data_IF_601292386702
#
_entry.id   IF_601292386702
#
_cell.length_a   1.000
_cell.length_b   1.000
_cell.length_c   1.000
_cell.angle_alpha   90.00
_cell.angle_beta   90.00
_cell.angle_gamma   90.00
#
_symmetry.space_group_name_H-M   'P 1'
#
loop_
_entity.id
_entity.type
_entity.pdbx_description
1 polymer ?
#
# COMPACT_ATOMS: atom_id res chain seq x y z
N UNK A 1 17.84 -8.85 12.84
CA UNK A 1 17.26 -8.08 12.10
C UNK A 1 15.56 -8.19 11.54
N UNK A 2 14.90 -7.05 11.90
CA UNK A 2 13.52 -7.21 11.90
C UNK A 2 12.99 -7.15 10.82
N UNK A 3 11.51 -7.11 10.25
CA UNK A 3 10.65 -6.62 9.33
C UNK A 3 10.86 -5.41 8.60
N UNK A 4 10.80 -4.05 9.72
CA UNK A 4 10.91 -3.24 9.44
C UNK A 4 12.18 -2.16 8.60
N UNK A 5 13.10 -3.31 9.57
CA UNK A 5 14.60 -2.59 9.28
C UNK A 5 14.94 -3.18 7.72
N UNK A 6 14.33 -4.41 7.21
CA UNK A 6 14.48 -5.11 6.09
C UNK A 6 13.71 -3.98 4.93
N UNK A 7 12.63 -3.60 5.54
CA UNK A 7 11.41 -2.62 4.08
C UNK A 7 12.46 -1.56 4.41
N UNK A 8 13.37 -0.52 5.46
CA UNK A 8 13.64 0.10 5.10
C UNK A 8 15.16 0.03 4.49
N UNK A 9 16.15 -0.91 4.73
CA UNK A 9 17.30 -1.01 3.62
C UNK A 9 16.46 -1.42 2.39
N UNK A 10 15.42 -1.82 1.78
CA UNK A 10 14.91 -1.94 0.50
C UNK A 10 14.60 -0.53 0.13
N UNK A 11 14.02 0.48 0.92
CA UNK A 11 13.75 1.65 0.09
C UNK A 11 14.72 2.62 0.30
N UNK A 12 16.02 1.51 0.91
CA UNK A 12 17.21 2.52 0.56
C UNK A 12 17.98 1.83 -0.91
N UNK A 13 17.51 1.00 -1.69
CA UNK A 13 18.30 0.52 -2.47
C UNK A 13 17.39 1.19 -3.78
N UNK A 14 16.11 2.20 -3.29
CA UNK A 14 15.43 2.83 -4.62
C UNK A 14 16.28 4.13 -5.34
N UNK A 15 16.68 3.98 -6.42
CA UNK A 15 17.61 4.75 -6.61
C UNK A 15 17.10 5.47 -8.31
N UNK A 16 17.71 6.67 -8.49
CA UNK A 16 17.31 7.56 -9.76
C UNK A 16 18.19 7.94 -10.71
N UNK A 17 18.68 8.73 -11.70
CA UNK A 17 19.72 9.01 -11.68
C UNK A 17 18.94 11.08 -12.00
N UNK A 18 18.21 11.13 -12.03
CA UNK A 18 17.71 12.58 -12.03
C UNK A 18 17.18 12.85 -10.19
N UNK A 19 16.22 11.53 -9.95
CA UNK A 19 16.05 12.80 -8.62
C UNK A 19 16.82 12.31 -7.37
N UNK A 20 16.72 13.28 -6.73
CA UNK A 20 17.64 13.01 -5.65
C UNK A 20 17.73 11.99 -4.34
N UNK A 21 18.75 11.59 -3.66
CA UNK A 21 18.54 10.55 -2.58
C UNK A 21 17.68 11.14 -1.60
N UNK A 22 17.68 12.69 -1.01
CA UNK A 22 17.10 12.81 0.07
C UNK A 22 15.34 12.50 -0.39
N UNK A 23 15.27 13.14 -1.94
CA UNK A 23 14.06 13.35 -2.52
C UNK A 23 13.51 11.75 -2.08
N UNK A 24 13.81 11.35 -3.05
CA UNK A 24 13.20 9.45 -2.73
C UNK A 24 13.24 9.39 -1.26
N UNK A 25 14.10 9.57 -0.18
CA UNK A 25 13.73 8.98 1.26
C UNK A 25 12.65 9.76 1.76
N UNK A 26 12.86 11.41 1.91
CA UNK A 26 11.17 11.93 1.90
C UNK A 26 10.01 11.69 1.39
N UNK A 27 9.92 10.76 -0.14
CA UNK A 27 8.84 10.17 -0.43
C UNK A 27 8.51 9.22 0.43
N UNK A 28 9.24 7.97 0.98
CA UNK A 28 8.99 6.94 2.10
C UNK A 28 8.33 7.67 3.30
N UNK A 29 9.35 8.38 3.71
CA UNK A 29 9.33 9.00 5.24
C UNK A 29 7.92 10.00 5.01
N UNK A 30 7.17 10.44 4.03
CA UNK A 30 6.08 10.74 4.34
C UNK A 30 4.89 10.24 4.27
N UNK A 31 5.12 9.13 3.43
CA UNK A 31 3.77 7.97 3.31
C UNK A 31 3.79 7.39 4.59
N UNK A 32 4.98 6.56 5.26
CA UNK A 32 4.78 6.29 6.66
C UNK A 32 4.90 7.10 7.68
N UNK A 33 4.90 8.40 7.43
CA UNK A 33 4.16 9.47 8.57
C UNK A 33 2.99 9.69 8.80
N UNK A 34 2.46 9.28 7.41
CA UNK A 34 0.65 9.39 7.49
C UNK A 34 0.20 8.00 7.65
N UNK A 35 0.78 7.14 7.40
CA UNK A 35 0.51 5.57 8.52
C UNK A 35 0.57 5.39 9.86
N UNK A 36 1.49 6.20 10.30
CA UNK A 36 1.79 6.32 11.50
C UNK A 36 0.95 7.54 12.02
N UNK A 37 0.40 8.44 11.63
CA UNK A 37 -0.63 8.68 12.07
C UNK A 37 0.19 10.52 12.39
N UNK A 38 1.42 10.42 12.44
CA UNK A 38 2.53 11.98 12.99
C UNK A 38 2.01 12.34 11.43
N UNK A 39 2.23 13.96 11.79
CA UNK A 39 2.48 15.06 10.91
C UNK A 39 3.83 14.64 9.68
N UNK A 40 3.74 14.84 8.53
CA UNK A 40 5.06 14.85 7.94
C UNK A 40 5.65 16.27 7.75
N UNK A 41 6.78 16.32 7.85
CA UNK A 41 7.74 17.61 7.67
C UNK A 41 9.20 17.17 6.88
N UNK A 42 9.45 18.04 6.15
CA UNK A 42 10.74 17.73 5.34
C UNK A 42 11.53 18.09 5.78
N UNK A 43 13.22 16.99 5.88
CA UNK A 43 14.07 17.35 6.76
C UNK A 43 14.97 18.34 5.68
N UNK A 44 15.84 18.89 6.84
CA UNK A 44 16.98 19.75 6.04
C UNK A 44 18.51 19.26 5.16
N UNK A 45 18.37 17.63 5.88
CA UNK A 45 19.41 17.06 5.43
C UNK A 45 18.97 15.47 5.32
N UNK A 46 19.36 14.68 4.22
CA UNK A 46 19.13 13.22 4.12
C UNK A 46 19.33 12.46 5.15
N UNK A 47 20.59 12.46 6.23
CA UNK A 47 20.74 11.71 7.13
C UNK A 47 19.39 11.99 8.41
N UNK A 48 19.20 13.52 8.28
CA UNK A 48 17.92 13.87 8.74
C UNK A 48 16.62 12.95 8.57
N UNK A 49 16.36 12.85 7.29
CA UNK A 49 15.12 12.32 6.54
C UNK A 49 15.48 10.57 6.59
N UNK A 50 16.66 10.08 6.68
CA UNK A 50 16.76 8.31 7.18
C UNK A 50 16.51 8.33 8.27
N UNK A 51 17.02 9.37 9.48
CA UNK A 51 16.70 8.69 10.70
C UNK A 51 14.58 9.12 11.20
N UNK A 52 14.70 10.06 10.87
CA UNK A 52 12.93 10.71 10.46
C UNK A 52 12.31 9.05 9.89
N UNK A 53 12.71 8.66 8.78
CA UNK A 53 12.22 7.49 7.59
C UNK A 53 12.17 6.16 9.38
N UNK A 54 12.97 6.20 9.72
CA UNK A 54 13.49 4.74 9.91
C UNK A 54 12.39 5.25 11.88
N UNK A 55 12.18 6.52 12.25
CA UNK A 55 11.09 6.52 13.13
C UNK A 55 9.93 6.41 13.12
N UNK A 56 9.15 7.15 11.93
CA UNK A 56 8.22 6.82 11.48
C UNK A 56 7.65 5.12 10.90
N UNK A 57 8.54 4.62 10.48
CA UNK A 57 8.48 2.74 10.11
C UNK A 57 8.14 2.28 10.99
N UNK A 58 9.04 2.29 12.01
CA UNK A 58 8.79 1.64 13.00
C UNK A 58 7.58 2.23 14.42
N UNK A 59 6.94 3.32 14.41
CA UNK A 59 5.67 3.58 14.50
C UNK A 59 4.52 2.73 14.43
N UNK A 60 4.87 3.26 12.64
CA UNK A 60 3.72 2.42 11.70
C UNK A 60 3.84 1.06 11.41
N UNK A 61 4.71 0.52 12.02
CA UNK A 61 5.00 -0.93 11.84
C UNK A 61 3.59 -1.53 13.19
N UNK A 62 3.12 -0.39 14.25
CA UNK A 62 2.41 -1.11 14.72
C UNK A 62 0.83 -1.97 14.18
N UNK A 63 0.46 -0.81 12.98
CA UNK A 63 -0.58 -1.59 11.95
C UNK A 63 0.20 -1.84 10.76
N UNK A 64 0.30 -3.48 10.72
CA UNK A 64 1.31 -4.07 10.13
C UNK A 64 0.55 -3.77 8.03
N UNK A 65 -0.96 -3.98 8.07
CA UNK A 65 -1.53 -3.23 6.87
C UNK A 65 -1.10 -2.22 6.07
N UNK A 66 -1.68 -1.07 7.15
CA UNK A 66 -1.22 0.72 6.91
C UNK A 66 -0.09 0.64 7.02
N UNK A 67 0.91 -0.34 7.37
CA UNK A 67 2.83 0.21 6.84
C UNK A 67 3.04 -0.40 5.36
N UNK A 68 2.55 -1.81 4.89
CA UNK A 68 2.94 -2.76 4.15
C UNK A 68 2.16 -1.41 2.70
N UNK A 69 0.86 -1.05 2.94
CA UNK A 69 0.24 -0.43 1.91
C UNK A 69 1.20 0.94 1.78
N UNK A 70 1.02 1.67 2.78
CA UNK A 70 2.17 3.00 2.53
C UNK A 70 3.79 2.81 2.13
N UNK A 71 4.45 2.14 2.30
CA UNK A 71 5.47 1.54 1.82
C UNK A 71 5.29 1.40 0.18
N UNK A 72 4.51 -0.10 -0.19
CA UNK A 72 3.77 0.17 -1.60
C UNK A 72 3.38 1.14 -2.44
N UNK A 73 2.65 1.92 -1.56
CA UNK A 73 2.16 3.76 -2.50
C UNK A 73 2.94 4.38 -2.40
N UNK A 74 4.54 4.51 -1.35
CA UNK A 74 5.64 5.15 -1.79
C UNK A 74 6.75 4.64 -3.07
N UNK A 75 5.98 3.27 -3.08
CA UNK A 75 7.29 2.61 -4.50
C UNK A 75 6.43 3.43 -5.96
N UNK A 76 5.21 3.26 -5.77
CA UNK A 76 4.48 3.71 -6.85
C UNK A 76 4.35 5.03 -7.24
N UNK A 77 4.28 5.62 -6.33
CA UNK A 77 4.43 7.32 -6.36
C UNK A 77 6.31 7.86 -6.91
N UNK A 78 7.14 6.73 -6.12
CA UNK A 78 8.59 7.23 -6.95
C UNK A 78 8.59 6.79 -8.38
N UNK A 79 8.17 5.74 -8.86
CA UNK A 79 8.21 4.56 -10.12
C UNK A 79 7.26 5.72 -11.15
N UNK A 80 5.87 6.06 -10.59
CA UNK A 80 5.51 7.62 -11.64
C UNK A 80 6.56 8.92 -11.41
N UNK A 81 7.86 8.97 -10.59
CA UNK A 81 8.85 9.93 -10.96
C UNK A 81 10.05 9.28 -11.77
N UNK A 82 10.02 8.09 -11.99
CA UNK A 82 11.17 7.22 -12.88
C UNK A 82 12.55 6.83 -12.00
N UNK A 83 11.53 7.08 -10.80
CA UNK A 83 12.43 6.12 -10.11
C UNK A 83 12.62 4.67 -9.90
N UNK A 84 14.10 3.80 -9.70
CA UNK A 84 14.02 2.45 -9.94
C UNK A 84 13.51 2.35 -8.37
N UNK A 85 12.11 1.42 -8.26
CA UNK A 85 12.13 1.14 -7.09
C UNK A 85 11.88 -0.27 -7.10
N UNK A 86 11.65 -0.93 -5.41
CA UNK A 86 12.25 -2.55 -5.22
C UNK A 86 10.12 -2.81 -5.48
N UNK A 87 10.35 -3.88 -6.72
CA UNK A 87 8.84 -4.88 -7.13
C UNK A 87 8.13 -5.14 -6.12
N UNK A 88 6.93 -6.04 -5.56
CA UNK A 88 6.40 -6.46 -5.44
C UNK A 88 7.01 -7.86 -4.61
N UNK A 89 7.79 -8.18 -5.12
CA UNK A 89 8.42 -9.78 -5.00
C UNK A 89 9.38 -9.77 -3.80
N UNK A 90 9.69 -8.67 -3.66
CA UNK A 90 10.73 -8.17 -2.76
C UNK A 90 9.73 -7.54 -1.64
N UNK A 91 9.35 -7.10 -1.35
CA UNK A 91 8.42 -6.95 -0.32
C UNK A 91 7.61 -8.14 0.59
N UNK A 92 7.24 -9.59 -0.92
CA UNK A 92 6.72 -10.39 -0.35
C UNK A 92 7.84 -11.10 0.07
N UNK A 93 9.26 -11.64 -0.05
CA UNK A 93 10.03 -12.51 0.27
C UNK A 93 10.48 -11.71 1.94
N UNK A 94 10.14 -10.48 1.96
CA UNK A 94 10.10 -9.69 3.77
C UNK A 94 9.26 -10.02 4.29
N UNK A 95 8.15 -10.57 3.65
CA UNK A 95 6.39 -10.41 4.65
C UNK A 95 6.79 -11.91 4.84
N UNK A 96 7.31 -12.91 3.99
CA UNK A 96 7.40 -14.25 4.07
C UNK A 96 8.53 -14.58 4.99
N UNK A 97 9.88 -14.10 4.74
CA UNK A 97 11.46 -14.14 5.70
C UNK A 97 10.29 -13.83 7.06
N UNK A 98 9.85 -13.24 7.31
CA UNK A 98 9.31 -12.71 9.09
C UNK A 98 8.32 -13.53 9.25
N UNK A 99 7.30 -14.05 8.57
CA UNK A 99 5.92 -14.91 9.07
C UNK A 99 5.17 -13.98 8.95
N UNK A 100 5.47 -12.56 8.18
CA UNK A 100 4.29 -12.06 8.70
C UNK A 100 2.59 -12.57 7.26
N UNK A 101 1.44 -12.14 8.11
CA UNK A 101 0.59 -13.22 7.52
C UNK A 101 -0.01 -12.43 6.34
N UNK A 102 0.87 -11.61 5.15
CA UNK A 102 0.09 -11.04 4.61
C UNK A 102 1.04 -11.11 3.46
N UNK A 103 0.49 -10.61 2.09
CA UNK A 103 0.88 -10.85 0.69
C UNK A 103 0.73 -9.69 -0.28
N UNK A 104 1.40 -8.72 -1.31
CA UNK A 104 0.85 -8.07 -2.02
C UNK A 104 1.05 -9.15 -3.27
N UNK A 105 -0.70 -9.55 -4.06
CA UNK A 105 -0.74 -9.71 -4.95
C UNK A 105 -1.57 -8.53 -6.35
N UNK A 106 -1.39 -8.76 -7.13
CA UNK A 106 -1.78 -7.92 -7.93
C UNK A 106 -2.19 -5.96 -7.93
N UNK A 107 -0.49 -6.19 -7.17
CA UNK A 107 -1.07 -4.63 -6.26
C UNK A 107 -1.83 -4.35 -5.22
N UNK A 108 -2.46 -5.70 -5.06
CA UNK A 108 -3.31 -5.35 -3.50
C UNK A 108 -2.85 -6.21 -2.43
N UNK A 109 -3.39 -5.41 -1.16
CA UNK A 109 -3.05 -6.23 -0.13
C UNK A 109 -3.53 -7.39 0.24
N UNK A 110 -2.92 -8.70 0.73
CA UNK A 110 -4.25 -9.64 0.96
C UNK A 110 -3.57 -10.64 2.44
N UNK A 111 -4.24 -10.66 3.07
CA UNK A 111 -4.02 -11.67 4.66
C UNK A 111 -4.10 -12.76 3.98
N UNK A 112 -2.98 -13.93 5.16
CA UNK A 112 -2.77 -14.90 4.36
C UNK A 112 -3.11 -15.91 5.56
N UNK A 113 -3.74 -16.05 6.20
CA UNK A 113 -4.19 -16.78 7.25
C UNK A 113 -5.45 -17.55 7.03
N UNK A 114 -5.14 -18.54 6.50
CA UNK A 114 -5.76 -19.96 6.85
C UNK A 114 -5.73 -21.08 5.95
N UNK A 115 -5.57 -22.17 6.29
CA UNK A 115 -4.54 -23.67 5.16
C UNK A 115 -4.94 -23.29 3.93
N UNK A 116 -4.26 -22.65 3.45
CA UNK A 116 -4.82 -22.70 1.44
C UNK A 116 -4.04 -24.27 1.04
N UNK A 117 -4.51 -25.48 1.32
CA UNK A 117 -4.66 -26.21 0.06
C UNK A 117 -4.70 -25.61 -1.14
N UNK A 118 -4.47 -26.30 -2.26
CA UNK A 118 -3.96 -24.97 -3.29
C UNK A 118 -5.93 -24.61 -3.88
N UNK A 119 -5.86 -23.58 -4.15
CA UNK A 119 -7.02 -23.32 -4.80
C UNK A 119 -7.66 -23.81 -5.94
N UNK A 120 -8.58 -24.94 -5.81
CA UNK A 120 -9.20 -24.97 -6.87
C UNK A 120 -10.04 -24.17 -7.55
N UNK A 121 -10.03 -24.11 -9.11
CA UNK A 121 -10.17 -22.91 -9.91
C UNK A 121 -11.51 -22.35 -9.63
N UNK A 122 -11.55 -21.04 -9.05
CA UNK A 122 -13.07 -20.63 -8.69
C UNK A 122 -13.32 -19.53 -9.76
N UNK A 123 -14.25 -19.82 -10.71
CA UNK A 123 -15.02 -19.31 -11.47
C UNK A 123 -15.17 -17.95 -10.75
N UNK A 124 -14.46 -16.51 -11.26
CA UNK A 124 -15.04 -15.60 -10.62
C UNK A 124 -16.57 -15.14 -10.63
N UNK A 125 -17.44 -14.88 -9.58
CA UNK A 125 -19.06 -13.84 -10.26
C UNK A 125 -18.67 -12.67 -9.60
N UNK A 126 -19.57 -11.56 -10.13
CA UNK A 126 -19.40 -10.01 -9.71
C UNK A 126 -20.03 -9.95 -8.18
N UNK A 127 -20.57 -11.31 -7.41
CA UNK A 127 -21.05 -10.88 -6.44
C UNK A 127 -20.06 -10.96 -4.84
N UNK A 128 -18.67 -11.40 -5.32
CA UNK A 128 -17.69 -12.22 -4.24
C UNK A 128 -17.08 -10.04 -4.07
N UNK A 129 -16.78 -9.61 -5.48
CA UNK A 129 -16.17 -7.90 -5.34
C UNK A 129 -17.29 -7.17 -4.34
N UNK A 130 -18.59 -6.86 -4.22
CA UNK A 130 -18.94 -6.51 -3.31
C UNK A 130 -18.70 -6.72 -1.66
N UNK A 131 -19.07 -8.01 -1.35
CA UNK A 131 -18.72 -8.48 -0.14
C UNK A 131 -17.46 -8.28 0.18
N UNK A 132 -16.60 -8.44 -0.65
CA UNK A 132 -15.12 -7.56 -0.27
C UNK A 132 -14.99 -6.25 -0.28
N UNK A 133 -15.25 -5.53 -0.75
CA UNK A 133 -15.44 -3.99 -0.79
C UNK A 133 -16.07 -3.19 0.27
N UNK A 134 -17.08 -4.18 0.50
CA UNK A 134 -17.97 -3.56 1.64
C UNK A 134 -17.44 -4.30 3.33
N UNK A 135 -16.58 -5.11 3.33
CA UNK A 135 -16.20 -5.66 4.15
C UNK A 135 -14.59 -4.56 4.37
N UNK A 136 -14.10 -4.79 3.48
CA UNK A 136 -12.83 -3.37 3.42
C UNK A 136 -13.33 -2.17 4.35
N UNK A 137 -14.77 -1.65 3.77
CA UNK A 137 -14.97 0.10 3.85
C UNK A 137 -15.37 -0.15 5.57
N UNK A 138 -15.79 -1.68 6.04
CA UNK A 138 -16.11 -1.66 7.51
C UNK A 138 -14.83 -1.98 8.06
N UNK A 139 -13.88 -2.53 7.85
CA UNK A 139 -12.33 -2.65 8.62
C UNK A 139 -12.01 -0.86 9.17
N UNK A 140 -12.25 0.14 7.76
CA UNK A 140 -11.60 1.17 7.82
C UNK A 140 -12.45 2.12 8.90
N UNK A 141 -13.79 2.24 8.99
CA UNK A 141 -15.05 2.20 9.63
C UNK A 141 -14.50 2.29 11.17
N UNK A 142 -13.34 3.44 11.38
CA UNK A 142 -13.50 2.70 12.94
C UNK A 142 -11.69 4.20 13.32
N UNK A 143 -11.05 4.15 12.45
CA UNK A 143 -9.48 4.47 12.82
C UNK A 143 -8.71 5.80 11.80
N UNK A 144 -9.46 6.75 11.15
CA UNK A 144 -9.60 8.01 10.53
C UNK A 144 -10.76 8.60 10.42
N UNK A 145 -10.27 10.44 10.01
CA UNK A 145 -11.04 11.29 10.20
C UNK A 145 -11.96 11.02 8.94
N UNK A 146 -13.42 10.46 9.42
CA UNK A 146 -14.21 10.09 8.57
C UNK A 146 -14.54 10.51 6.66
N UNK A 147 -14.11 11.82 6.35
CA UNK A 147 -14.11 11.98 4.89
C UNK A 147 -12.81 10.86 4.35
N UNK A 148 -12.03 10.73 4.51
CA UNK A 148 -10.91 9.90 4.00
C UNK A 148 -11.20 8.39 4.20
N UNK A 149 -12.18 7.80 4.68
CA UNK A 149 -12.72 6.50 4.38
C UNK A 149 -13.98 6.72 3.45
N UNK A 150 -14.85 7.52 3.81
CA UNK A 150 -16.07 8.08 2.72
C UNK A 150 -15.09 8.31 1.10
N UNK A 151 -14.19 8.88 0.89
CA UNK A 151 -13.43 8.89 -0.43
C UNK A 151 -13.02 7.62 -0.75
N UNK A 152 -12.00 6.84 -0.65
CA UNK A 152 -12.13 5.43 -0.17
C UNK A 152 -12.69 4.49 -0.48
N UNK A 153 -14.51 4.53 0.23
CA UNK A 153 -15.35 4.07 -0.03
C UNK A 153 -16.14 4.21 -1.51
N UNK A 154 -15.82 5.39 -1.85
CA UNK A 154 -16.54 6.20 -2.86
C UNK A 154 -15.89 5.56 -4.24
N UNK A 155 -14.41 6.14 -4.29
CA UNK A 155 -13.58 5.47 -5.07
C UNK A 155 -13.59 4.13 -5.88
N UNK A 156 -13.45 2.92 -4.33
CA UNK A 156 -13.84 1.60 -4.91
C UNK A 156 -15.15 1.27 -4.78
N UNK A 157 -16.18 1.57 -4.51
CA UNK A 157 -17.47 1.59 -5.13
C UNK A 157 -17.66 2.24 -6.82
N UNK A 158 -17.05 3.17 -7.28
CA UNK A 158 -17.17 3.99 -8.46
C UNK A 158 -16.17 2.63 -9.49
N UNK A 159 -15.37 2.36 -9.21
CA UNK A 159 -14.63 1.28 -9.70
C UNK A 159 -15.30 0.27 -9.99
N UNK A 160 -15.87 -0.75 -8.87
CA UNK A 160 -17.23 -1.49 -8.43
C UNK A 160 -17.92 -1.76 -9.84
N UNK A 161 -18.30 -0.23 -9.81
CA UNK A 161 -19.63 -0.28 -11.01
C UNK A 161 -19.66 -0.14 -12.05
N UNK A 162 -18.23 0.28 -12.51
CA UNK A 162 -17.40 0.03 -13.66
C UNK A 162 -17.47 -0.99 -14.44
N UNK A 163 -16.88 -1.48 -13.70
CA UNK A 163 -16.78 -3.34 -13.76
C UNK A 163 -17.94 -4.26 -13.95
N UNK A 164 -18.94 -3.65 -13.40
CA UNK A 164 -20.40 -4.42 -13.40
C UNK A 164 -20.75 -3.90 -14.23
N UNK A 165 -20.85 -2.93 -15.18
CA UNK A 165 -21.69 -2.16 -16.27
C UNK A 165 -20.77 -3.06 -17.64
N UNK A 166 -19.36 -2.96 -17.45
CA UNK A 166 -18.58 -3.60 -18.31
C UNK A 166 -19.16 -5.20 -18.29
N UNK A 167 -19.30 -5.94 -17.46
CA UNK A 167 -19.41 -7.19 -17.57
C UNK A 167 -20.89 -7.29 -17.53
N UNK A 168 -22.28 -6.34 -17.76
CA UNK A 168 -23.54 -6.56 -18.37
C UNK A 168 -23.53 -5.36 -19.74
N UNK A 169 -22.32 -5.47 -20.09
CA UNK A 169 -22.34 -4.69 -21.79
C UNK A 169 -23.14 -3.20 -21.45
N UNK A 170 -22.87 -2.92 -20.36
CA UNK A 170 -23.59 -1.32 -20.33
C UNK A 170 -22.95 -0.34 -20.64
N UNK A 171 -22.94 0.72 -21.49
CA UNK A 171 -21.84 1.60 -21.64
C UNK A 171 -21.55 2.29 -20.24
N UNK A 172 -20.57 3.05 -20.29
CA UNK A 172 -20.46 3.86 -18.97
C UNK A 172 -19.66 5.25 -20.11
N UNK A 173 -20.20 6.32 -19.65
CA UNK A 173 -19.75 7.69 -20.01
C UNK A 173 -18.17 7.77 -19.11
N UNK A 174 -16.95 8.44 -19.50
CA UNK A 174 -16.21 8.96 -18.88
C UNK A 174 -16.28 9.94 -18.25
N UNK A 175 -15.95 10.13 -16.62
CA UNK A 175 -16.23 11.44 -15.94
C UNK A 175 -15.41 12.39 -16.39
N UNK A 176 -15.21 13.88 -16.97
CA UNK A 176 -14.39 14.53 -17.22
C UNK A 176 -14.14 15.49 -16.24
#
# INVERSE_FOLDING_TARGET
>A
MGAVQDFISLARKASSSTIGRQQIIEKYKGFLAIASGDQYANSSSLSWAESNLENHAEKAASDAPGFIAAFCDACEALENWGVAVPGHQYVNNILEKHSVPFRVIDSQLAATDEHISPPDPVIETAESTVSRALADAKALVGYSDASSAIDRAHTALHGYLIKLCGNASIPVEDDA
#
